data_IF_465123756789
#
_entry.id   IF_465123756789
#
_cell.length_a   1.000
_cell.length_b   1.000
_cell.length_c   1.000
_cell.angle_alpha   90.00
_cell.angle_beta   90.00
_cell.angle_gamma   90.00
#
_symmetry.space_group_name_H-M   'P 1'
#
loop_
_entity.id
_entity.type
_entity.pdbx_description
1 polymer ?
#
# COMPACT_ATOMS: atom_id res chain seq x y z
N UNK A 1 -24.18 -2.13 -10.17
CA UNK A 1 -23.58 -2.08 -9.13
C UNK A 1 -23.41 -3.65 -8.04
N UNK A 2 -23.18 -4.75 -8.76
CA UNK A 2 -23.77 -5.97 -8.56
C UNK A 2 -22.35 -6.32 -7.96
N UNK A 3 -21.38 -5.55 -8.15
CA UNK A 3 -19.82 -6.22 -7.61
C UNK A 3 -19.21 -5.42 -7.02
N UNK A 4 -19.65 -4.67 -6.03
CA UNK A 4 -19.16 -3.90 -4.91
C UNK A 4 -19.60 -4.19 -3.83
N UNK A 5 -18.43 -5.07 -2.76
CA UNK A 5 -18.67 -5.55 -1.88
C UNK A 5 -17.66 -4.61 -0.52
N UNK A 6 -18.75 -4.51 0.61
CA UNK A 6 -17.74 -3.67 2.07
C UNK A 6 -17.46 -4.57 2.80
N UNK A 7 -16.17 -4.59 3.18
CA UNK A 7 -15.62 -4.97 4.74
C UNK A 7 -15.26 -4.81 5.52
N UNK A 8 -15.12 -5.21 7.12
CA UNK A 8 -14.43 -4.37 7.91
C UNK A 8 -12.90 -4.96 8.00
N UNK A 9 -11.85 -4.21 7.84
CA UNK A 9 -10.58 -4.98 7.47
C UNK A 9 -10.33 -6.19 8.86
N UNK A 10 -11.29 -7.04 8.96
CA UNK A 10 -10.56 -8.08 9.91
C UNK A 10 -10.65 -9.54 9.00
N UNK A 11 -9.58 -10.64 9.47
CA UNK A 11 -9.36 -12.06 8.64
C UNK A 11 -10.95 -12.75 8.62
N UNK A 12 -11.77 -12.27 9.43
CA UNK A 12 -13.44 -12.87 9.35
C UNK A 12 -14.15 -12.34 8.16
N UNK A 13 -13.89 -11.40 8.01
CA UNK A 13 -15.01 -10.53 7.43
C UNK A 13 -14.54 -10.41 5.64
N UNK A 14 -13.00 -10.69 5.67
CA UNK A 14 -12.03 -11.42 4.08
C UNK A 14 -12.70 -12.40 4.00
N UNK A 15 -12.53 -13.69 4.31
CA UNK A 15 -13.05 -15.15 4.52
C UNK A 15 -14.63 -15.00 4.11
N UNK A 16 -15.26 -13.99 4.76
CA UNK A 16 -17.02 -13.77 4.58
C UNK A 16 -17.16 -13.45 3.32
N UNK A 17 -16.68 -11.95 2.83
CA UNK A 17 -16.33 -11.71 1.41
C UNK A 17 -15.83 -12.42 0.69
N UNK A 18 -14.87 -13.36 0.70
CA UNK A 18 -14.36 -14.65 -0.66
C UNK A 18 -15.75 -15.61 -0.84
N UNK A 19 -16.13 -15.69 0.27
CA UNK A 19 -17.01 -16.88 0.10
C UNK A 19 -18.29 -16.41 -0.43
N UNK A 20 -18.85 -15.15 -0.15
CA UNK A 20 -19.59 -14.36 -1.04
C UNK A 20 -19.66 -14.86 -2.19
N UNK A 21 -18.35 -13.79 -2.38
CA UNK A 21 -17.68 -13.94 -4.04
C UNK A 21 -17.92 -15.65 -5.27
N UNK A 22 -17.58 -16.11 -3.98
CA UNK A 22 -17.21 -17.74 -4.72
C UNK A 22 -18.50 -18.29 -4.79
N UNK A 23 -19.68 -18.28 -3.52
CA UNK A 23 -20.88 -18.54 -4.24
C UNK A 23 -21.94 -18.20 -4.06
N UNK A 24 -22.03 -17.12 -4.92
CA UNK A 24 -23.08 -16.12 -5.71
C UNK A 24 -22.82 -16.10 -7.03
N UNK A 25 -21.79 -16.68 -7.52
CA UNK A 25 -21.22 -16.93 -8.98
C UNK A 25 -21.19 -18.46 -9.70
N UNK A 26 -21.57 -18.84 -10.50
CA UNK A 26 -21.52 -20.19 -10.80
C UNK A 26 -20.20 -20.43 -11.51
N UNK A 27 -18.98 -19.40 -11.10
CA UNK A 27 -17.44 -19.38 -11.77
C UNK A 27 -16.98 -18.41 -10.44
N UNK A 28 -15.80 -18.47 -10.18
CA UNK A 28 -14.93 -17.81 -9.88
C UNK A 28 -15.09 -16.14 -10.26
N UNK A 29 -14.63 -15.04 -9.62
CA UNK A 29 -14.29 -13.76 -10.40
C UNK A 29 -13.22 -13.87 -11.27
N UNK A 30 -13.31 -13.53 -12.49
CA UNK A 30 -11.43 -13.58 -13.04
C UNK A 30 -10.70 -12.42 -12.39
N UNK A 31 -10.71 -11.41 -11.44
CA UNK A 31 -10.14 -10.57 -10.51
C UNK A 31 -10.86 -10.14 -9.22
N UNK A 32 -9.84 -9.59 -8.54
CA UNK A 32 -10.92 -8.58 -7.12
C UNK A 32 -9.56 -7.62 -7.34
N UNK A 33 -10.52 -6.46 -7.34
CA UNK A 33 -9.96 -4.86 -7.35
C UNK A 33 -10.20 -4.68 -6.45
N UNK A 34 -8.78 -4.65 -5.02
CA UNK A 34 -9.30 -3.87 -3.93
C UNK A 34 -8.66 -2.26 -3.47
N UNK A 35 -9.67 -1.70 -2.84
CA UNK A 35 -9.03 -0.30 -2.89
C UNK A 35 -7.79 0.33 -2.04
N UNK A 36 -7.03 -0.63 -1.55
CA UNK A 36 -5.89 -0.65 -1.40
C UNK A 36 -4.74 -1.69 -0.66
N UNK A 37 -3.56 -1.48 -0.63
CA UNK A 37 -2.69 -3.07 -0.01
C UNK A 37 -3.14 -3.61 0.49
N UNK A 38 -3.30 -3.23 2.19
CA UNK A 38 -4.05 -4.09 3.12
C UNK A 38 -5.28 -4.57 2.99
N UNK A 39 -6.24 -4.75 2.44
CA UNK A 39 -7.37 -4.89 2.06
C UNK A 39 -6.93 -6.42 0.61
N UNK A 40 -5.74 -5.55 -0.11
CA UNK A 40 -5.80 -6.70 -1.20
C UNK A 40 -4.99 -8.04 -0.47
N UNK A 41 -4.20 -7.67 0.76
CA UNK A 41 -3.11 -8.60 1.48
C UNK A 41 -4.13 -9.60 2.14
N UNK A 42 -5.88 -8.92 2.80
CA UNK A 42 -6.65 -9.04 3.76
C UNK A 42 -6.84 -10.45 2.91
N UNK A 43 -7.30 -10.09 1.44
CA UNK A 43 -8.14 -11.37 0.54
C UNK A 43 -6.81 -12.55 0.37
N UNK A 44 -5.63 -11.81 0.06
CA UNK A 44 -4.87 -12.90 -1.00
C UNK A 44 -4.88 -13.86 0.50
N UNK A 45 -4.22 -13.77 1.81
CA UNK A 45 -4.64 -14.40 3.21
C UNK A 45 -5.52 -15.42 3.25
N UNK A 46 -7.12 -14.86 2.85
CA UNK A 46 -7.96 -15.36 3.16
C UNK A 46 -7.67 -16.82 1.78
N UNK A 47 -8.01 -16.11 0.46
CA UNK A 47 -7.70 -17.14 -0.51
C UNK A 47 -6.86 -18.20 -0.21
N UNK A 48 -5.50 -17.88 0.23
CA UNK A 48 -4.30 -18.99 0.50
C UNK A 48 -5.26 -19.70 1.80
N UNK A 49 -5.51 -19.34 2.09
CA UNK A 49 -6.13 -20.24 3.52
C UNK A 49 -7.08 -21.50 3.22
N UNK A 50 -8.42 -20.52 2.28
CA UNK A 50 -9.39 -21.54 1.71
C UNK A 50 -8.99 -22.23 0.65
N UNK A 51 -7.73 -22.19 0.21
CA UNK A 51 -6.80 -23.52 -0.79
C UNK A 51 -7.01 -23.05 -2.20
N UNK A 52 -7.46 -21.54 -2.52
CA UNK A 52 -7.17 -20.75 -3.86
C UNK A 52 -5.71 -20.37 -3.85
N UNK A 53 -5.29 -20.92 -5.10
CA UNK A 53 -3.85 -19.97 -5.79
C UNK A 53 -4.08 -18.58 -6.59
N UNK A 54 -3.81 -17.62 -6.27
CA UNK A 54 -3.63 -16.55 -6.67
C UNK A 54 -2.41 -16.25 -7.33
N UNK A 55 -2.54 -16.18 -9.04
CA UNK A 55 -3.17 -15.55 -10.31
C UNK A 55 -4.01 -16.70 -10.37
N UNK A 56 -3.65 -17.67 -10.59
CA UNK A 56 -4.18 -18.79 -11.15
C UNK A 56 -6.06 -19.03 -11.07
N UNK A 57 -6.22 -18.85 -10.09
CA UNK A 57 -8.12 -18.96 -9.67
C UNK A 57 -8.02 -17.59 -10.03
N UNK A 58 -7.71 -16.65 -9.12
CA UNK A 58 -8.18 -15.39 -10.05
C UNK A 58 -7.06 -13.94 -9.48
N UNK A 59 -7.13 -13.25 -10.39
CA UNK A 59 -6.44 -12.40 -9.86
C UNK A 59 -6.72 -11.59 -8.86
N UNK A 60 -5.80 -10.46 -7.74
CA UNK A 60 -5.78 -9.83 -6.70
C UNK A 60 -4.98 -8.26 -7.51
N UNK A 61 -5.69 -7.12 -6.99
CA UNK A 61 -4.88 -5.84 -7.54
C UNK A 61 -5.02 -4.76 -5.90
N UNK A 62 -4.17 -4.13 -5.85
CA UNK A 62 -4.31 -3.30 -4.72
C UNK A 62 -3.51 -1.85 -4.89
N UNK A 63 -3.39 -0.81 -4.25
CA UNK A 63 -3.15 0.44 -4.27
C UNK A 63 -2.30 0.68 -2.89
N UNK A 64 -1.48 1.75 -3.34
CA UNK A 64 -0.38 2.19 -2.35
C UNK A 64 0.83 1.81 -2.25
N UNK A 65 1.43 0.89 -2.79
CA UNK A 65 2.54 -0.02 -2.82
C UNK A 65 3.02 -0.23 -1.61
N UNK A 66 2.72 -0.92 -0.51
CA UNK A 66 3.21 -1.06 0.72
C UNK A 66 4.40 -2.40 0.36
N UNK A 67 5.38 -1.67 1.49
CA UNK A 67 6.35 -3.13 1.20
C UNK A 67 5.93 -4.55 1.65
N UNK A 68 5.00 -4.60 2.65
CA UNK A 68 4.28 -6.13 3.18
C UNK A 68 3.40 -6.82 1.50
N UNK A 69 3.44 -6.11 0.75
CA UNK A 69 2.84 -6.32 -0.43
C UNK A 69 3.68 -6.96 -1.76
N UNK A 70 4.70 -6.06 -1.47
CA UNK A 70 5.87 -6.74 -2.03
C UNK A 70 6.81 -7.80 -1.87
N UNK A 71 6.84 -8.07 -0.48
CA UNK A 71 7.08 -9.10 0.12
C UNK A 71 6.84 -10.56 0.16
N UNK A 72 5.39 -10.47 -0.15
CA UNK A 72 4.40 -11.73 -0.22
C UNK A 72 4.66 -12.55 -1.42
N UNK A 73 4.74 -13.84 -1.68
CA UNK A 73 4.16 -14.62 -3.17
C UNK A 73 2.84 -15.29 -3.33
N UNK A 74 2.33 -14.51 -4.45
CA UNK A 74 2.73 -13.77 -5.42
C UNK A 74 2.82 -12.12 -4.82
N UNK A 75 4.29 -11.16 -5.52
CA UNK A 75 3.76 -9.97 -4.90
C UNK A 75 3.05 -9.89 -5.58
N UNK A 76 2.54 -8.25 -4.91
CA UNK A 76 1.26 -7.91 -5.19
C UNK A 76 1.40 -6.88 -6.40
N UNK A 77 0.41 -6.58 -7.30
CA UNK A 77 0.33 -5.83 -8.30
C UNK A 77 -0.25 -4.35 -7.65
N UNK A 78 -0.22 -3.25 -7.75
CA UNK A 78 -0.67 -2.37 -7.00
C UNK A 78 -0.28 -0.83 -7.87
N UNK A 79 -0.45 0.36 -7.66
CA UNK A 79 -0.32 1.77 -7.97
C UNK A 79 0.57 2.39 -6.66
N UNK A 80 1.66 2.62 -7.33
CA UNK A 80 2.33 3.94 -6.19
C UNK A 80 2.04 5.15 -6.44
N UNK A 81 2.03 5.48 -5.48
CA UNK A 81 1.59 7.57 -5.33
C UNK A 81 3.18 8.16 -5.20
N UNK A 82 3.57 8.60 -6.00
CA UNK A 82 4.88 9.91 -5.36
C UNK A 82 4.63 10.46 -4.67
N UNK A 83 4.13 10.19 -3.50
CA UNK A 83 3.96 10.93 -2.10
C UNK A 83 4.77 11.77 -1.99
N UNK A 84 6.32 12.00 -1.93
CA UNK A 84 7.15 13.20 -1.55
C UNK A 84 7.10 14.01 -2.68
N UNK A 85 6.51 13.78 -3.66
CA UNK A 85 6.26 14.55 -5.11
C UNK A 85 5.52 15.67 -4.88
N UNK A 86 4.02 14.32 -4.07
CA UNK A 86 2.80 15.34 -3.87
C UNK A 86 2.86 16.09 -2.83
N UNK A 87 4.07 15.96 -1.83
CA UNK A 87 4.02 17.03 -0.24
C UNK A 87 4.89 18.17 -1.02
N UNK A 88 6.34 17.79 -1.42
CA UNK A 88 6.61 19.28 -1.97
C UNK A 88 5.62 20.15 -3.29
N UNK A 89 5.11 19.50 -4.17
CA UNK A 89 4.10 20.38 -5.06
C UNK A 89 3.08 21.13 -4.05
N UNK A 90 2.38 20.30 -3.25
CA UNK A 90 1.69 20.77 -2.72
C UNK A 90 2.35 22.53 -1.41
N UNK A 91 3.25 21.88 -0.77
CA UNK A 91 4.05 23.41 -0.14
C UNK A 91 4.03 24.39 -1.12
N UNK A 92 5.07 23.91 -2.35
CA UNK A 92 5.29 25.10 -3.29
C UNK A 92 3.97 25.98 -3.78
N UNK A 93 3.05 25.23 -4.11
CA UNK A 93 1.69 25.71 -4.38
C UNK A 93 0.72 26.53 -3.53
N UNK A 94 1.27 26.22 -2.38
CA UNK A 94 0.92 26.72 -0.69
C UNK A 94 1.55 28.03 -1.19
N UNK A 95 2.73 28.11 -0.64
CA UNK A 95 3.52 29.25 -0.62
C UNK A 95 3.46 30.10 -1.66
N UNK A 96 3.21 29.98 -3.15
CA UNK A 96 3.24 30.90 -4.21
C UNK A 96 1.51 31.19 -3.78
N UNK A 97 0.72 30.66 -3.51
CA UNK A 97 -0.67 31.59 -3.54
C UNK A 97 -0.62 32.17 -1.85
N UNK A 98 0.20 32.33 -1.21
CA UNK A 98 0.03 32.99 -0.13
C UNK A 98 1.05 34.56 -0.18
N UNK A 99 1.66 34.35 -1.34
CA UNK A 99 2.92 35.04 -2.12
C UNK A 99 1.74 36.29 -3.58
N UNK A 100 0.64 35.44 -3.67
CA UNK A 100 -0.54 36.04 -4.31
C UNK A 100 -0.18 35.86 -6.05
N UNK A 101 0.64 34.46 -6.13
CA UNK A 101 0.63 34.45 -7.35
C UNK A 101 -0.64 33.00 -7.82
N UNK A 102 -0.80 33.46 -9.08
CA UNK A 102 -1.88 32.80 -9.63
C UNK A 102 -0.72 30.93 -9.79
N UNK A 103 -1.01 29.94 -9.04
CA UNK A 103 -0.84 28.64 -9.19
C UNK A 103 -1.48 27.41 -10.28
N UNK A 104 -1.46 27.19 -11.24
CA UNK A 104 -2.01 26.22 -12.26
C UNK A 104 -1.88 25.25 -11.49
N UNK A 105 -3.13 24.30 -11.89
CA UNK A 105 -3.52 22.68 -10.99
C UNK A 105 -1.94 22.57 -11.90
N UNK A 106 -1.56 21.51 -10.82
CA UNK A 106 -0.52 20.71 -10.86
C UNK A 106 -0.97 18.79 -10.66
N UNK A 107 -0.74 18.26 -11.57
CA UNK A 107 -1.47 16.95 -11.66
C UNK A 107 -0.02 15.86 -11.30
N UNK A 108 0.40 15.11 -10.42
CA UNK A 108 1.23 14.36 -10.20
C UNK A 108 0.49 13.07 -10.46
N UNK A 109 1.15 12.10 -11.31
CA UNK A 109 0.70 10.82 -11.86
C UNK A 109 1.03 10.03 -10.99
N UNK A 110 0.44 8.91 -10.24
CA UNK A 110 0.77 7.64 -9.76
C UNK A 110 1.20 6.40 -10.99
N UNK A 111 1.97 5.67 -10.67
CA UNK A 111 3.05 4.68 -11.07
C UNK A 111 2.31 3.32 -11.19
N UNK A 112 1.94 2.42 -12.50
CA UNK A 112 1.69 0.60 -11.74
C UNK A 112 2.77 0.49 -11.52
N UNK A 113 2.41 -0.85 -10.49
CA UNK A 113 3.65 -1.73 -9.80
C UNK A 113 3.10 -2.83 -10.29
N UNK A 114 4.06 -3.66 -11.45
CA UNK A 114 3.08 -5.17 -11.60
C UNK A 114 3.94 -6.36 -11.01
N UNK A 115 3.20 -6.61 -9.95
CA UNK A 115 3.42 -7.70 -9.02
C UNK A 115 3.60 -8.83 -9.67
N UNK A 116 3.21 -10.23 -9.23
CA UNK A 116 2.47 -11.62 -9.03
C UNK A 116 1.27 -11.80 -9.63
N UNK A 117 0.61 -10.93 -8.74
CA UNK A 117 -0.36 -11.38 -8.27
C UNK A 117 -1.86 -11.32 -9.16
N UNK A 118 -1.83 -10.31 -10.34
CA UNK A 118 -2.53 -10.12 -11.75
C UNK A 118 -2.29 -11.13 -12.72
N UNK A 119 -1.61 -11.86 -12.18
CA UNK A 119 -0.65 -12.93 -13.72
C UNK A 119 -0.12 -12.33 -14.51
N UNK A 120 0.08 -11.37 -14.59
CA UNK A 120 1.84 -10.30 -15.11
C UNK A 120 2.72 -11.67 -14.78
N UNK A 121 3.36 -11.50 -16.27
CA UNK A 121 4.99 -12.74 -15.86
C UNK A 121 5.90 -11.66 -14.75
N UNK A 122 5.50 -12.40 -13.35
CA UNK A 122 6.65 -12.02 -12.78
C UNK A 122 8.32 -12.76 -13.12
N UNK A 123 8.60 -12.23 -13.94
CA UNK A 123 10.42 -12.78 -13.86
C UNK A 123 10.70 -12.74 -12.28
N UNK A 124 11.38 -14.31 -11.78
CA UNK A 124 11.58 -14.48 -10.50
C UNK A 124 13.13 -14.78 -10.95
N UNK A 125 13.79 -13.38 -10.82
CA UNK A 125 14.84 -13.53 -10.75
C UNK A 125 15.91 -13.83 -9.36
N UNK A 126 14.81 -13.76 -8.25
CA UNK A 126 15.56 -14.14 -7.00
C UNK A 126 15.63 -15.54 -7.00
N UNK A 127 16.82 -15.70 -6.39
CA UNK A 127 17.50 -17.08 -6.01
C UNK A 127 16.90 -17.17 -4.31
N UNK A 128 16.18 -18.48 -3.67
CA UNK A 128 16.10 -18.24 -2.34
C UNK A 128 16.55 -17.89 -1.42
N UNK A 129 17.76 -17.39 -1.78
CA UNK A 129 18.72 -16.23 -0.79
C UNK A 129 19.08 -15.05 -0.91
N UNK A 130 18.46 -14.70 -2.22
CA UNK A 130 17.70 -13.10 -2.07
C UNK A 130 16.21 -12.87 -1.53
N UNK A 131 15.20 -13.74 -1.13
CA UNK A 131 14.59 -13.81 -0.43
C UNK A 131 14.28 -13.44 0.56
N UNK A 132 15.97 -14.50 1.79
CA UNK A 132 15.82 -13.83 2.65
C UNK A 132 16.88 -12.95 2.90
N UNK A 133 17.68 -12.48 2.21
CA UNK A 133 18.14 -11.26 2.29
C UNK A 133 17.02 -10.05 2.02
N UNK A 134 15.66 -10.36 1.04
CA UNK A 134 14.93 -8.66 1.21
C UNK A 134 13.84 -8.92 2.41
N UNK A 135 13.78 -9.90 3.11
CA UNK A 135 12.49 -9.95 4.26
C UNK A 135 13.60 -10.13 5.32
N UNK A 136 14.97 -9.82 5.67
CA UNK A 136 15.59 -8.93 6.55
C UNK A 136 16.02 -7.51 6.52
N UNK A 137 16.34 -6.96 4.95
CA UNK A 137 15.94 -5.73 4.88
C UNK A 137 14.72 -5.37 5.41
N UNK A 138 13.89 -5.77 5.02
CA UNK A 138 12.21 -5.32 5.39
C UNK A 138 12.19 -5.29 7.03
N UNK A 139 12.42 -6.29 7.58
CA UNK A 139 12.37 -6.05 9.09
C UNK A 139 12.96 -5.40 10.21
N UNK A 140 14.28 -5.30 8.97
CA UNK A 140 15.73 -4.07 9.57
C UNK A 140 14.80 -2.25 9.74
N UNK A 141 13.89 -1.78 8.22
CA UNK A 141 13.64 -1.31 7.91
C UNK A 141 12.00 -0.74 8.71
N UNK A 142 11.51 -1.87 8.89
CA UNK A 142 10.14 -1.63 9.79
C UNK A 142 10.53 -1.56 11.50
N UNK A 143 11.65 -1.83 11.72
CA UNK A 143 12.17 -1.55 12.94
C UNK A 143 12.55 -0.30 13.00
N UNK A 144 13.23 0.15 11.87
CA UNK A 144 13.80 2.00 11.66
C UNK A 144 12.73 3.03 12.01
N UNK A 145 11.70 2.54 10.94
CA UNK A 145 10.41 3.34 10.79
C UNK A 145 9.86 3.58 12.30
N UNK A 146 9.55 2.31 13.02
CA UNK A 146 8.70 2.40 13.89
C UNK A 146 9.39 2.92 15.19
N UNK A 147 10.67 2.87 16.05
CA UNK A 147 11.61 3.97 16.06
C UNK A 147 11.72 4.88 15.57
N UNK A 148 11.77 5.39 14.56
CA UNK A 148 11.93 6.76 13.86
C UNK A 148 10.31 7.59 14.35
N UNK A 149 9.53 6.83 14.23
CA UNK A 149 8.18 7.12 14.19
C UNK A 149 7.73 7.67 15.76
N UNK A 150 8.11 6.81 16.84
CA UNK A 150 8.31 6.80 18.02
C UNK A 150 9.21 7.83 18.48
N UNK A 151 9.91 8.10 18.25
CA UNK A 151 10.81 9.32 18.41
C UNK A 151 10.01 10.77 18.44
N UNK A 152 9.41 10.61 16.26
CA UNK A 152 8.82 12.05 15.77
C UNK A 152 7.65 12.38 16.97
N UNK A 153 6.89 10.96 17.20
CA UNK A 153 5.45 11.23 18.40
C UNK A 153 6.28 12.09 19.55
N UNK A 154 7.33 11.66 19.97
CA UNK A 154 7.63 12.27 21.12
C UNK A 154 8.47 13.97 21.43
N UNK A 155 8.78 13.58 20.03
CA UNK A 155 9.32 15.43 20.00
C UNK A 155 7.95 16.15 19.27
N UNK A 156 6.32 15.89 18.99
CA UNK A 156 5.34 16.13 18.68
C UNK A 156 4.85 16.52 20.16
N UNK A 157 5.05 15.69 21.00
CA UNK A 157 4.23 15.85 22.31
C UNK A 157 4.88 16.98 22.87
N UNK A 158 5.40 17.69 22.91
CA UNK A 158 6.44 18.65 23.46
C UNK A 158 5.81 20.12 22.84
N UNK A 159 5.39 20.14 21.42
CA UNK A 159 5.42 21.29 20.40
C UNK A 159 4.43 21.83 20.86
N UNK A 160 4.36 23.15 21.47
CA UNK A 160 3.66 24.56 21.77
C UNK A 160 3.40 25.07 21.21
N UNK A 161 3.72 25.65 20.04
CA UNK A 161 3.67 26.35 18.72
C UNK A 161 4.34 26.00 17.41
N UNK A 162 3.75 26.60 16.54
CA UNK A 162 4.40 26.64 15.08
C UNK A 162 6.10 26.74 14.97
N UNK A 163 6.60 27.66 15.75
CA UNK A 163 7.85 27.46 16.11
C UNK A 163 8.92 27.14 16.63
N UNK A 164 8.00 26.31 17.57
CA UNK A 164 8.66 25.34 18.55
C UNK A 164 8.54 23.74 17.49
N UNK A 165 7.41 23.85 16.79
CA UNK A 165 7.99 22.82 15.47
C UNK A 165 8.36 22.79 14.62
N UNK A 166 9.25 23.86 14.01
CA UNK A 166 10.10 23.98 12.82
C UNK A 166 11.20 24.08 13.45
N UNK A 167 11.85 24.64 14.66
CA UNK A 167 13.12 24.25 14.98
C UNK A 167 13.50 22.92 15.39
N UNK A 168 12.04 21.86 15.68
CA UNK A 168 12.52 20.81 16.11
C UNK A 168 12.90 19.75 14.85
N UNK A 169 12.02 20.04 13.53
CA UNK A 169 11.86 19.48 12.65
C UNK A 169 13.31 20.03 11.91
N UNK A 170 14.43 20.83 11.83
CA UNK A 170 15.54 21.43 11.51
C UNK A 170 16.46 20.54 12.09
N UNK A 171 16.36 20.02 13.53
CA UNK A 171 17.25 19.04 14.37
C UNK A 171 17.56 17.89 13.88
N UNK A 172 15.89 17.39 13.06
CA UNK A 172 15.87 15.90 11.86
C UNK A 172 16.69 15.59 10.64
#
# INVERSE_FOLDING_TARGET
AENIYSCTETPEDYKAALYQFCQSRSSLPDAIVCYNDRVALGFLMAALEEGYHVPEDFAITGCDNIREGQSIVPPLTTVSFPTYQLGTTAVDSLFARLQGHEHPITTVFAEPVYGGSCGCRYTKTHSGSSYICQLSDNIADLERSTFRSMRMSAVFSHIRDIDDGMDALEKY
#
